data_IF_989559991923
#
_entry.id   IF_989559991923
#
_cell.length_a   1.000
_cell.length_b   1.000
_cell.length_c   1.000
_cell.angle_alpha   90.00
_cell.angle_beta   90.00
_cell.angle_gamma   90.00
#
_symmetry.space_group_name_H-M   'P 1'
#
loop_
_entity.id
_entity.type
_entity.pdbx_description
1 polymer ?
#
# COMPACT_ATOMS: atom_id res chain seq x y z
N UNK A 1 13.61 20.57 1.96
CA UNK A 1 15.13 20.45 2.09
C UNK A 1 15.65 20.40 0.52
N UNK A 2 16.80 21.16 -0.06
CA UNK A 2 17.59 21.25 -1.08
C UNK A 2 18.29 19.99 -1.12
N UNK A 3 18.31 18.97 -1.73
CA UNK A 3 19.81 18.28 -1.91
C UNK A 3 20.72 18.48 -2.35
N UNK A 4 21.78 19.50 -1.70
CA UNK A 4 23.16 19.34 -2.54
C UNK A 4 23.50 18.29 -3.15
N UNK A 5 24.06 18.46 -4.83
CA UNK A 5 24.30 17.60 -5.60
C UNK A 5 26.26 16.35 -4.94
N UNK A 6 26.69 17.48 -4.04
CA UNK A 6 28.14 17.58 -3.91
C UNK A 6 28.08 16.17 -2.76
N UNK A 7 26.39 16.07 -2.23
CA UNK A 7 26.57 14.83 -0.95
C UNK A 7 26.26 13.54 -1.65
N UNK A 8 26.09 13.62 -2.51
CA UNK A 8 25.85 12.13 -3.47
C UNK A 8 26.94 11.02 -3.39
N UNK A 9 27.35 10.24 -2.00
CA UNK A 9 27.82 9.01 -1.58
C UNK A 9 27.25 8.14 -2.47
N UNK A 10 28.63 7.39 -2.84
CA UNK A 10 28.76 6.16 -3.26
C UNK A 10 28.06 4.89 -2.01
N UNK A 11 27.18 3.66 -2.67
CA UNK A 11 26.40 3.00 -1.24
C UNK A 11 27.77 1.91 -0.70
N UNK A 12 27.59 1.91 0.57
CA UNK A 12 28.40 1.55 1.59
C UNK A 12 28.80 -0.09 0.82
N UNK A 13 29.79 -0.75 1.21
CA UNK A 13 30.12 -1.87 0.75
C UNK A 13 29.24 -2.84 1.53
N UNK A 14 28.44 -3.07 2.91
CA UNK A 14 27.99 -3.59 3.20
C UNK A 14 26.61 -3.80 2.99
N UNK A 15 26.28 -2.44 2.75
CA UNK A 15 25.40 -2.45 2.14
C UNK A 15 25.11 -3.27 0.42
N UNK A 16 25.48 -3.15 0.11
CA UNK A 16 25.81 -3.56 -1.52
C UNK A 16 25.88 -5.21 -1.12
N UNK A 17 26.42 -5.86 -0.53
CA UNK A 17 26.38 -7.15 0.16
C UNK A 17 25.03 -7.48 0.59
N UNK A 18 24.74 -7.17 1.22
CA UNK A 18 23.20 -7.13 1.96
C UNK A 18 22.12 -7.29 0.64
N UNK A 19 21.96 -6.12 -0.13
CA UNK A 19 21.19 -6.13 -1.42
C UNK A 19 21.41 -7.45 -2.36
N UNK A 20 22.92 -8.21 -2.24
CA UNK A 20 23.31 -8.85 -3.10
C UNK A 20 22.72 -10.29 -2.37
N UNK A 21 22.13 -10.19 -1.52
CA UNK A 21 22.15 -11.63 -0.57
C UNK A 21 20.36 -11.78 -0.71
N UNK A 22 19.49 -10.75 -1.67
CA UNK A 22 18.20 -10.76 -1.23
C UNK A 22 18.09 -11.48 -2.62
N UNK A 23 16.49 -12.61 -2.82
CA UNK A 23 16.41 -13.15 -3.52
C UNK A 23 15.27 -13.04 -3.82
N UNK A 24 15.26 -11.77 -5.09
CA UNK A 24 14.50 -10.70 -5.44
C UNK A 24 13.39 -11.53 -6.32
N UNK A 25 13.71 -12.67 -6.79
CA UNK A 25 12.41 -13.51 -7.95
C UNK A 25 11.59 -14.22 -6.99
N UNK A 26 12.07 -14.48 -5.40
CA UNK A 26 11.32 -14.79 -4.83
C UNK A 26 10.02 -13.35 -3.89
N UNK A 27 10.86 -12.40 -3.71
CA UNK A 27 10.46 -11.49 -3.37
C UNK A 27 9.04 -10.93 -4.24
N UNK A 28 9.34 -10.79 -5.25
CA UNK A 28 8.23 -10.45 -6.58
C UNK A 28 7.68 -11.38 -6.81
N UNK A 29 7.60 -12.83 -6.51
CA UNK A 29 6.54 -13.67 -6.23
C UNK A 29 5.51 -13.45 -5.83
N UNK A 30 5.98 -13.38 -4.20
CA UNK A 30 5.63 -13.65 -3.26
C UNK A 30 4.47 -12.10 -3.19
N UNK A 31 4.96 -10.95 -3.53
CA UNK A 31 4.58 -9.59 -3.79
C UNK A 31 3.04 -9.47 -4.85
N UNK A 32 3.20 -10.40 -5.87
CA UNK A 32 2.03 -10.52 -6.91
C UNK A 32 1.47 -11.55 -6.61
N UNK A 33 1.61 -12.48 -5.75
CA UNK A 33 0.65 -13.54 -5.24
C UNK A 33 -0.37 -12.72 -4.18
N UNK A 34 0.46 -12.17 -2.79
CA UNK A 34 -0.30 -11.19 -2.42
C UNK A 34 -1.21 -10.43 -2.91
N UNK A 35 -0.73 -9.75 -3.63
CA UNK A 35 -1.35 -8.63 -4.16
C UNK A 35 -2.70 -9.03 -5.09
N UNK A 36 -2.65 -10.77 -5.44
CA UNK A 36 -3.95 -10.96 -6.31
C UNK A 36 -4.96 -11.70 -5.38
N UNK A 37 -4.32 -12.16 -3.91
CA UNK A 37 -5.06 -12.36 -3.05
C UNK A 37 -5.75 -11.04 -2.28
N UNK A 38 -5.03 -10.15 -2.12
CA UNK A 38 -5.60 -8.94 -1.85
C UNK A 38 -6.64 -8.25 -3.50
N UNK A 39 -7.07 -8.58 -3.97
CA UNK A 39 -7.47 -8.30 -5.50
C UNK A 39 -9.08 -9.08 -4.38
N UNK A 40 -8.75 -10.54 -4.36
CA UNK A 40 -10.09 -11.32 -4.31
C UNK A 40 -10.68 -10.72 -2.97
N UNK A 41 -9.85 -10.59 -1.53
CA UNK A 41 -10.87 -10.01 -0.71
C UNK A 41 -10.95 -8.73 -0.42
N UNK A 42 -10.75 -7.85 -0.65
CA UNK A 42 -11.08 -6.55 -0.98
C UNK A 42 -11.85 -6.28 -1.70
N UNK A 43 -12.48 -6.67 -2.58
CA UNK A 43 -12.94 -6.23 -3.95
C UNK A 43 -14.33 -5.81 -3.90
N UNK A 44 -14.65 -6.07 -2.38
CA UNK A 44 -16.17 -6.22 -2.39
C UNK A 44 -16.39 -4.86 -1.39
N UNK A 45 -14.98 -4.60 -0.86
CA UNK A 45 -15.26 -2.65 -0.27
C UNK A 45 -14.39 -1.75 -1.05
N UNK A 46 -13.70 -2.18 -2.05
CA UNK A 46 -12.85 -1.07 -2.72
C UNK A 46 -13.59 -0.40 -3.62
N UNK A 47 -13.76 0.82 -3.77
CA UNK A 47 -14.03 1.88 -4.91
C UNK A 47 -13.35 1.56 -6.17
N UNK A 48 -12.21 0.86 -6.32
CA UNK A 48 -11.94 1.30 -7.76
C UNK A 48 -11.06 -0.33 -8.00
N UNK A 49 -10.88 -0.51 -9.23
CA UNK A 49 -10.35 -1.57 -9.48
C UNK A 49 -8.85 -1.64 -9.90
N UNK A 50 -8.38 -1.89 -8.87
CA UNK A 50 -6.62 -1.81 -9.34
C UNK A 50 -5.89 -2.67 -10.31
N UNK A 51 -6.60 -3.67 -10.66
CA UNK A 51 -6.15 -4.43 -11.82
C UNK A 51 -6.36 -4.05 -13.24
N UNK A 52 -6.85 -3.12 -13.08
CA UNK A 52 -7.13 -2.08 -14.81
C UNK A 52 -6.25 -2.21 -15.34
N UNK A 53 -4.77 -1.90 -14.77
CA UNK A 53 -3.37 -1.49 -15.33
C UNK A 53 -2.23 -2.14 -15.07
N UNK A 54 -2.79 -3.50 -14.47
CA UNK A 54 -1.28 -4.09 -14.52
C UNK A 54 -1.18 -5.33 -15.23
N UNK A 55 0.02 -5.36 -15.81
CA UNK A 55 0.76 -6.37 -16.24
C UNK A 55 1.16 -7.56 -15.58
N UNK A 56 1.88 -8.52 -16.09
CA UNK A 56 2.59 -9.90 -15.32
C UNK A 56 3.69 -9.38 -14.65
N UNK A 57 4.30 -8.24 -15.44
CA UNK A 57 5.50 -7.80 -15.02
C UNK A 57 5.87 -6.77 -13.46
N UNK A 58 4.60 -6.05 -13.29
CA UNK A 58 4.43 -4.91 -12.35
C UNK A 58 4.85 -5.83 -11.24
N UNK A 59 5.10 -5.11 -10.14
CA UNK A 59 5.75 -5.83 -8.66
C UNK A 59 5.15 -4.60 -7.95
N UNK A 60 3.84 -4.88 -7.58
CA UNK A 60 2.86 -4.10 -6.89
C UNK A 60 3.83 -3.74 -5.32
N UNK A 61 3.69 -3.07 -5.00
CA UNK A 61 4.49 -2.31 -3.26
C UNK A 61 3.44 -2.33 -2.06
N UNK A 62 2.10 -1.97 -2.45
CA UNK A 62 0.86 -2.31 -1.75
C UNK A 62 -0.20 -2.09 -2.32
N UNK A 63 -1.29 -3.12 -1.62
CA UNK A 63 -2.95 -2.80 -2.23
C UNK A 63 -3.64 -1.51 -2.35
N UNK A 64 -4.08 -1.06 -3.29
CA UNK A 64 -4.49 0.37 -2.88
C UNK A 64 -5.88 0.30 -2.62
N UNK A 65 -6.78 -0.14 -1.24
CA UNK A 65 -7.55 0.03 -0.68
C UNK A 65 -8.16 1.69 -1.07
N UNK A 66 -9.12 1.94 -1.65
CA UNK A 66 -10.23 3.10 -1.66
C UNK A 66 -10.90 3.46 -0.83
N UNK A 67 -12.06 3.82 -0.06
CA UNK A 67 -12.72 3.94 0.28
C UNK A 67 -13.25 5.18 1.28
N UNK A 68 -14.47 5.76 1.15
CA UNK A 68 -15.10 7.15 1.59
C UNK A 68 -14.80 7.31 3.28
N UNK A 69 -13.86 6.42 3.90
CA UNK A 69 -13.69 7.21 5.17
C UNK A 69 -12.59 7.67 5.73
N UNK A 70 -12.42 8.93 5.84
CA UNK A 70 -10.98 9.79 6.01
C UNK A 70 -10.47 9.35 7.36
N UNK A 71 -11.15 8.80 8.25
CA UNK A 71 -10.53 8.35 9.58
C UNK A 71 -10.17 6.93 9.79
N UNK A 72 -10.65 6.10 8.08
CA UNK A 72 -10.04 4.71 8.69
C UNK A 72 -8.48 4.73 8.65
N UNK A 73 -7.82 5.47 8.03
CA UNK A 73 -6.18 5.19 8.33
C UNK A 73 -5.93 5.38 9.83
N UNK A 74 -6.65 6.48 10.63
CA UNK A 74 -6.36 6.85 11.68
C UNK A 74 -7.14 5.78 13.35
N UNK A 75 -8.48 5.13 12.74
CA UNK A 75 -8.54 4.08 13.73
C UNK A 75 -8.42 2.68 13.15
N UNK A 76 -7.46 2.51 12.36
CA UNK A 76 -6.61 0.87 11.99
C UNK A 76 -5.65 1.29 12.71
N UNK A 77 -4.85 2.45 12.95
CA UNK A 77 -3.38 2.91 13.75
C UNK A 77 -3.87 2.38 15.06
N UNK A 78 -4.92 2.56 15.63
CA UNK A 78 -5.55 2.53 16.83
C UNK A 78 -5.97 0.68 17.46
N UNK A 79 -5.87 -0.11 16.08
CA UNK A 79 -5.74 -1.52 15.70
C UNK A 79 -4.58 -1.58 16.13
N UNK A 80 -3.42 -1.06 16.34
CA UNK A 80 -2.23 -1.60 15.56
C UNK A 80 -1.63 -2.09 14.62
N UNK A 81 -2.85 -1.49 13.37
CA UNK A 81 -2.45 -2.40 11.79
C UNK A 81 -2.29 -0.67 11.45
N UNK A 82 -0.52 -0.97 11.07
CA UNK A 82 0.18 0.91 10.78
C UNK A 82 -0.14 0.53 9.04
N UNK A 83 -0.58 1.08 8.88
CA UNK A 83 -0.47 2.13 7.15
C UNK A 83 -0.27 3.82 7.10
N UNK A 84 -0.30 3.87 6.17
CA UNK A 84 0.09 5.71 5.98
C UNK A 84 -0.94 6.28 5.49
N UNK A 85 -1.36 7.43 5.16
CA UNK A 85 -1.68 8.29 3.99
C UNK A 85 -0.30 8.66 3.25
N UNK A 86 -1.05 8.26 1.95
CA UNK A 86 0.62 8.72 0.75
C UNK A 86 0.08 10.19 0.54
N UNK A 87 1.49 10.83 -0.04
CA UNK A 87 0.56 12.21 -1.01
C UNK A 87 0.12 13.53 -0.10
N UNK A 88 0.03 13.40 0.97
CA UNK A 88 -1.01 14.36 1.64
C UNK A 88 -0.61 16.07 1.13
N UNK A 89 0.47 16.55 1.00
CA UNK A 89 0.62 17.43 0.15
C UNK A 89 -0.10 17.92 -0.99
N UNK A 90 -0.54 16.80 -1.90
CA UNK A 90 -1.67 16.87 -3.16
C UNK A 90 -2.65 17.54 -3.06
N UNK A 91 -3.33 17.31 -1.53
CA UNK A 91 -4.86 17.62 -1.38
C UNK A 91 -4.44 19.32 -1.13
N UNK A 92 -3.30 20.38 -0.85
CA UNK A 92 -2.78 21.73 -1.34
C UNK A 92 -2.37 21.91 -2.61
N UNK A 93 -2.58 21.18 -3.56
CA UNK A 93 -1.88 21.45 -4.96
C UNK A 93 -2.80 21.39 -5.70
N UNK A 94 -3.62 20.43 -5.76
CA UNK A 94 -4.73 19.78 -6.97
C UNK A 94 -6.27 20.57 -6.36
N UNK A 95 -6.89 20.67 -7.43
CA UNK A 95 -8.86 21.16 -6.43
C UNK A 95 -9.10 19.79 -6.35
N UNK A 96 -10.11 20.69 -5.20
CA UNK A 96 -10.90 19.19 -3.81
C UNK A 96 -11.61 18.32 -5.10
N UNK A 97 -11.86 18.43 -6.14
CA UNK A 97 -12.98 17.93 -6.91
C UNK A 97 -11.84 16.68 -7.94
N UNK A 98 -10.59 17.19 -7.89
CA UNK A 98 -9.94 16.15 -8.73
C UNK A 98 -9.87 14.79 -7.75
N UNK A 99 -9.60 13.83 -9.42
CA UNK A 99 -9.02 12.55 -8.48
C UNK A 99 -7.99 12.10 -8.11
N UNK A 100 -6.85 13.16 -8.00
CA UNK A 100 -5.73 13.13 -7.00
C UNK A 100 -6.30 13.15 -5.74
N UNK A 101 -6.79 14.37 -5.47
CA UNK A 101 -7.47 14.54 -4.04
C UNK A 101 -8.56 13.73 -3.68
N UNK A 102 -8.91 13.16 -4.26
CA UNK A 102 -9.69 11.88 -4.11
C UNK A 102 -9.00 10.78 -3.36
N UNK A 103 -7.98 10.39 -4.49
CA UNK A 103 -7.31 9.33 -3.94
C UNK A 103 -6.49 9.83 -2.63
N UNK A 104 -5.52 11.29 -3.14
CA UNK A 104 -5.19 11.45 -1.43
C UNK A 104 -5.66 11.15 -0.18
N UNK A 105 -7.07 11.46 -0.03
CA UNK A 105 -8.02 11.40 0.93
C UNK A 105 -8.58 10.31 1.28
N UNK A 106 -8.51 9.33 0.15
CA UNK A 106 -9.42 7.92 0.59
C UNK A 106 -8.64 6.61 0.34
N UNK A 107 -6.95 6.83 -0.46
CA UNK A 107 -6.64 5.87 -0.61
C UNK A 107 -5.75 5.09 1.02
N UNK A 108 -6.58 3.77 1.40
CA UNK A 108 -5.48 3.15 2.28
C UNK A 108 -4.48 2.37 1.74
N UNK A 109 -2.89 2.50 1.73
CA UNK A 109 -2.02 1.40 1.33
C UNK A 109 -1.94 0.52 1.89
N UNK A 110 -2.60 -0.49 1.80
CA UNK A 110 -2.83 -2.02 2.27
C UNK A 110 -1.39 -2.84 2.20
N UNK A 111 -0.71 -3.30 2.93
CA UNK A 111 0.52 -3.53 2.80
C UNK A 111 0.82 -5.00 2.30
N UNK A 112 1.25 -5.12 1.22
CA UNK A 112 1.07 -6.85 0.51
C UNK A 112 2.78 -7.50 0.54
N UNK A 113 3.60 -6.65 1.33
CA UNK A 113 5.12 -7.23 1.16
C UNK A 113 5.41 -8.25 1.27
N UNK A 114 6.52 -9.02 1.33
CA UNK A 114 6.77 -10.60 1.59
C UNK A 114 6.72 -11.18 2.63
N UNK A 115 6.72 -10.30 3.83
CA UNK A 115 6.46 -10.94 4.92
C UNK A 115 5.03 -10.87 5.25
N UNK A 116 4.07 -10.55 4.78
CA UNK A 116 2.66 -10.74 5.06
C UNK A 116 1.91 -12.37 3.85
N UNK A 117 1.24 -12.48 4.47
CA UNK A 117 0.41 -14.07 3.95
C UNK A 117 -1.12 -13.79 3.64
N UNK A 118 -1.87 -14.87 3.41
CA UNK A 118 -3.08 -14.85 3.20
C UNK A 118 -3.36 -14.40 4.59
N UNK A 119 -3.04 -15.33 5.64
CA UNK A 119 -3.90 -14.91 6.82
C UNK A 119 -3.68 -13.67 7.40
N UNK A 120 -2.86 -12.80 7.36
CA UNK A 120 -2.71 -11.51 7.69
C UNK A 120 -3.20 -10.78 6.63
N UNK A 121 -3.43 -10.87 5.53
CA UNK A 121 -4.46 -10.04 4.57
C UNK A 121 -6.12 -10.14 4.87
N UNK A 122 -6.67 -11.07 5.47
CA UNK A 122 -7.94 -11.59 5.64
C UNK A 122 -8.23 -11.13 7.13
N UNK A 123 -7.07 -10.59 8.35
CA UNK A 123 -6.75 -10.58 9.62
C UNK A 123 -7.40 -8.81 9.29
N UNK A 124 -6.31 -8.01 8.46
CA UNK A 124 -6.54 -6.51 8.39
C UNK A 124 -8.06 -6.84 7.42
N UNK A 125 -8.68 -7.17 6.59
CA UNK A 125 -9.96 -7.06 5.84
C UNK A 125 -10.87 -7.29 7.29
N UNK A 126 -10.95 -8.11 7.90
CA UNK A 126 -11.65 -8.24 8.86
C UNK A 126 -11.66 -6.94 9.97
N UNK A 127 -10.70 -6.72 10.28
CA UNK A 127 -10.51 -5.58 11.13
C UNK A 127 -10.69 -3.71 10.60
N UNK A 128 -11.12 -4.10 9.59
CA UNK A 128 -11.42 -3.31 8.58
C UNK A 128 -12.82 -3.59 8.80
N UNK A 129 -13.69 -4.60 8.13
CA UNK A 129 -15.15 -4.74 8.27
C UNK A 129 -15.76 -4.54 9.34
N UNK A 130 -15.28 -4.89 10.63
CA UNK A 130 -16.09 -4.26 12.09
C UNK A 130 -15.51 -3.10 12.40
N UNK A 131 -14.63 -2.11 11.86
CA UNK A 131 -14.34 -0.80 11.98
C UNK A 131 -15.51 0.07 10.84
N UNK A 132 -15.98 -0.47 9.71
CA UNK A 132 -17.34 0.16 9.18
C UNK A 132 -18.12 -0.41 9.07
N UNK A 133 -18.43 -1.47 10.90
CA UNK A 133 -19.82 -1.70 10.69
C UNK A 133 -20.40 -2.46 9.38
N UNK A 134 -19.62 -3.48 8.23
CA UNK A 134 -20.20 -4.13 7.41
C UNK A 134 -20.12 -5.36 8.21
N UNK A 135 -21.41 -6.16 8.07
CA UNK A 135 -21.28 -7.69 8.43
C UNK A 135 -21.23 -7.89 6.94
N UNK A 136 -20.22 -8.97 7.00
CA UNK A 136 -19.94 -10.28 5.84
C UNK A 136 -20.85 -11.32 5.86
#
# INVERSE_FOLDING_TARGET
ARVDASDILLMSGLTRKLLQAIDYKSVKSKRQENFKTACEIYRIINKIDPTLHIDGNVVPIVYPLVFEDDKLVDRLREKLIYTGRWWKSVLHEVPEQSFEAYLSKYMVPIPIDQRYDQTHLNYVFHEILKLLDIRA
#
